data_IF_203970011016
#
_entry.id   IF_203970011016
#
_cell.length_a   1.000
_cell.length_b   1.000
_cell.length_c   1.000
_cell.angle_alpha   90.00
_cell.angle_beta   90.00
_cell.angle_gamma   90.00
#
_symmetry.space_group_name_H-M   'P 1'
#
loop_
_entity.id
_entity.type
_entity.pdbx_description
1 polymer ?
#
# COMPACT_ATOMS: atom_id res chain seq x y z
N UNK A 1 24.63 -50.32 -37.18
CA UNK A 1 24.03 -51.14 -37.70
C UNK A 1 23.14 -51.95 -36.92
N UNK A 2 21.96 -52.84 -37.08
CA UNK A 2 21.13 -53.42 -36.96
C UNK A 2 21.51 -54.15 -35.27
N UNK A 3 20.39 -53.54 -34.65
CA UNK A 3 18.91 -55.07 -34.78
C UNK A 3 19.00 -56.40 -34.69
N UNK A 4 18.02 -56.80 -33.80
CA UNK A 4 16.81 -56.82 -33.11
C UNK A 4 16.42 -58.56 -32.99
N UNK A 5 15.38 -58.90 -32.11
CA UNK A 5 14.81 -60.02 -32.13
C UNK A 5 15.45 -61.09 -31.35
N UNK A 6 14.47 -62.40 -30.44
CA UNK A 6 12.96 -62.15 -29.97
C UNK A 6 12.45 -63.36 -30.20
N UNK A 7 11.79 -64.02 -29.27
CA UNK A 7 10.92 -65.19 -28.91
C UNK A 7 10.14 -65.17 -27.76
N UNK A 8 8.58 -65.16 -27.63
CA UNK A 8 7.88 -65.82 -27.25
C UNK A 8 7.52 -67.60 -26.75
N UNK A 9 6.49 -67.39 -26.41
CA UNK A 9 5.05 -66.91 -26.22
C UNK A 9 4.27 -67.73 -25.15
N UNK A 10 2.90 -67.46 -25.00
CA UNK A 10 1.66 -67.01 -25.75
C UNK A 10 0.38 -66.59 -25.19
N UNK A 11 -0.73 -66.16 -25.54
CA UNK A 11 -1.42 -66.52 -26.33
C UNK A 11 -3.04 -66.33 -26.14
N UNK A 12 -3.58 -66.17 -26.99
CA UNK A 12 -5.57 -65.74 -27.58
C UNK A 12 -6.50 -67.49 -27.13
N UNK A 13 -7.92 -66.99 -27.70
CA UNK A 13 -8.84 -66.13 -27.75
C UNK A 13 -9.86 -66.12 -27.28
N UNK A 14 -10.53 -64.78 -27.42
CA UNK A 14 -11.64 -64.83 -26.89
C UNK A 14 -12.50 -63.48 -27.61
N UNK A 15 -13.96 -63.27 -27.93
CA UNK A 15 -14.58 -62.20 -28.79
C UNK A 15 -15.36 -61.43 -27.85
N UNK A 16 -15.86 -60.41 -28.20
CA UNK A 16 -17.07 -59.66 -27.68
C UNK A 16 -16.87 -58.51 -27.39
N UNK A 17 -18.68 -57.59 -27.76
CA UNK A 17 -17.96 -55.90 -27.26
C UNK A 17 -19.62 -55.20 -27.04
N UNK A 18 -19.41 -54.09 -26.70
CA UNK A 18 -20.59 -53.31 -26.63
C UNK A 18 -21.46 -52.97 -25.27
N UNK A 19 -20.93 -51.70 -24.56
CA UNK A 19 -22.44 -50.81 -23.94
C UNK A 19 -23.06 -51.08 -22.69
N UNK A 20 -23.15 -50.21 -21.71
CA UNK A 20 -23.81 -50.22 -20.63
C UNK A 20 -25.14 -50.07 -20.59
N UNK A 21 -26.43 -50.59 -20.06
CA UNK A 21 -27.69 -49.96 -19.26
C UNK A 21 -28.24 -50.28 -18.34
N UNK A 22 -29.07 -49.72 -17.76
CA UNK A 22 -29.77 -50.12 -16.19
C UNK A 22 -30.25 -51.03 -15.33
N UNK A 23 -31.05 -51.51 -14.58
CA UNK A 23 -32.48 -50.74 -14.27
C UNK A 23 -32.54 -49.74 -13.18
N UNK A 24 -33.49 -48.43 -12.91
CA UNK A 24 -35.31 -48.97 -13.29
C UNK A 24 -35.61 -49.52 -12.23
N UNK A 25 -36.80 -49.29 -10.86
CA UNK A 25 -37.97 -47.79 -11.45
C UNK A 25 -38.59 -48.46 -9.96
N UNK A 26 -39.58 -47.56 -9.53
CA UNK A 26 -40.22 -46.15 -9.36
C UNK A 26 -40.84 -45.79 -8.33
N UNK A 27 -41.91 -45.12 -7.65
CA UNK A 27 -42.82 -44.21 -8.50
C UNK A 27 -44.61 -44.44 -8.23
N UNK A 28 -44.92 -43.49 -6.98
CA UNK A 28 -46.02 -43.68 -6.53
C UNK A 28 -46.43 -41.66 -5.73
N UNK A 29 -47.73 -41.66 -5.40
CA UNK A 29 -48.42 -40.66 -4.91
C UNK A 29 -49.76 -40.69 -3.85
N UNK A 30 -49.29 -40.12 -3.18
CA UNK A 30 -50.25 -39.07 -2.22
C UNK A 30 -51.25 -39.88 -1.10
N UNK A 31 -50.92 -39.79 0.42
CA UNK A 31 -52.28 -38.98 1.32
C UNK A 31 -52.20 -39.04 2.44
N UNK A 32 -52.95 -37.95 3.29
CA UNK A 32 -53.44 -37.47 4.44
C UNK A 32 -52.26 -36.48 5.06
N UNK A 33 -52.10 -35.36 5.61
CA UNK A 33 -53.42 -35.18 7.08
C UNK A 33 -52.83 -35.39 8.29
N UNK A 34 -52.48 -34.16 9.36
CA UNK A 34 -52.27 -34.10 10.12
C UNK A 34 -51.47 -34.54 11.09
N UNK A 35 -50.91 -33.98 12.72
CA UNK A 35 -50.82 -32.98 13.30
C UNK A 35 -49.97 -32.79 13.87
N UNK A 36 -49.85 -31.59 14.78
CA UNK A 36 -48.64 -30.68 15.81
C UNK A 36 -47.94 -31.65 16.62
N UNK A 37 -46.90 -31.25 16.67
CA UNK A 37 -45.53 -31.25 17.35
C UNK A 37 -44.87 -30.44 17.46
N UNK A 38 -44.12 -29.73 18.83
CA UNK A 38 -42.96 -28.66 18.97
C UNK A 38 -41.83 -29.41 19.27
N UNK A 39 -40.08 -28.84 18.62
CA UNK A 39 -38.90 -29.33 18.79
C UNK A 39 -37.72 -28.25 18.64
N UNK A 40 -37.05 -28.66 19.11
CA UNK A 40 -35.90 -27.33 18.99
C UNK A 40 -34.81 -26.83 17.98
N UNK A 41 -33.96 -25.74 18.13
CA UNK A 41 -34.02 -24.71 16.74
C UNK A 41 -33.04 -26.09 16.17
N UNK A 42 -32.57 -26.94 15.39
CA UNK A 42 -31.23 -27.09 14.56
C UNK A 42 -30.44 -26.26 13.59
N UNK A 43 -28.83 -26.07 13.66
CA UNK A 43 -28.78 -24.77 12.85
C UNK A 43 -28.67 -24.85 11.72
N UNK A 44 -28.99 -23.63 11.24
CA UNK A 44 -29.05 -23.65 9.90
C UNK A 44 -28.64 -23.68 8.64
N UNK A 45 -29.04 -25.33 7.96
CA UNK A 45 -28.26 -25.35 6.89
C UNK A 45 -27.77 -24.52 6.04
N UNK A 46 -26.74 -24.02 5.32
CA UNK A 46 -26.10 -23.68 4.71
C UNK A 46 -26.78 -23.17 3.61
N UNK A 47 -27.76 -22.93 2.49
CA UNK A 47 -28.29 -23.02 1.30
C UNK A 47 -27.51 -22.66 0.40
N UNK A 48 -26.95 -23.49 -0.85
CA UNK A 48 -26.59 -23.05 -2.18
C UNK A 48 -27.43 -21.86 -2.63
N UNK A 49 -26.72 -20.30 -2.78
CA UNK A 49 -27.09 -19.13 -3.37
C UNK A 49 -27.50 -19.55 -4.43
N UNK A 50 -27.97 -19.98 -5.12
CA UNK A 50 -28.49 -20.08 -6.81
C UNK A 50 -30.23 -20.93 -6.70
N UNK A 51 -30.84 -21.29 -5.58
CA UNK A 51 -31.99 -21.43 -5.60
C UNK A 51 -32.65 -20.00 -5.44
N UNK A 52 -33.80 -19.61 -6.19
CA UNK A 52 -34.41 -18.50 -6.05
C UNK A 52 -36.19 -18.44 -5.29
N UNK A 53 -36.33 -17.58 -4.30
CA UNK A 53 -37.43 -18.27 -3.47
C UNK A 53 -38.30 -17.66 -4.13
N UNK A 54 -39.60 -18.62 -4.54
CA UNK A 54 -40.99 -17.73 -4.53
C UNK A 54 -41.58 -16.83 -4.27
N UNK A 55 -42.12 -16.29 -4.11
CA UNK A 55 -42.79 -15.15 -3.55
C UNK A 55 -44.43 -14.98 -4.48
N UNK A 56 -45.38 -15.61 -4.08
CA UNK A 56 -46.71 -15.87 -4.94
C UNK A 56 -47.11 -14.39 -4.76
N UNK A 57 -47.02 -13.82 -5.65
CA UNK A 57 -47.80 -12.37 -5.56
C UNK A 57 -48.68 -12.25 -7.19
N UNK A 58 -49.95 -11.89 -6.91
CA UNK A 58 -50.68 -11.97 -8.31
C UNK A 58 -50.41 -11.03 -9.64
N UNK A 59 -50.14 -11.87 -10.60
CA UNK A 59 -50.38 -11.71 -11.83
C UNK A 59 -50.13 -10.50 -12.29
N UNK A 60 -48.78 -10.27 -12.09
CA UNK A 60 -48.33 -9.35 -13.52
C UNK A 60 -46.62 -9.45 -13.34
N UNK A 61 -46.01 -10.27 -14.34
CA UNK A 61 -44.27 -10.70 -14.72
C UNK A 61 -43.52 -9.11 -14.80
N UNK A 62 -43.86 -8.34 -14.18
CA UNK A 62 -42.72 -7.17 -13.93
C UNK A 62 -41.33 -7.83 -13.72
N UNK A 63 -40.40 -7.97 -14.65
CA UNK A 63 -39.12 -8.78 -14.10
C UNK A 63 -38.49 -7.48 -13.44
N UNK A 64 -39.00 -7.37 -12.19
CA UNK A 64 -38.20 -6.76 -11.40
C UNK A 64 -36.45 -7.37 -10.89
N UNK A 65 -35.45 -6.68 -11.45
CA UNK A 65 -33.90 -6.87 -11.75
C UNK A 65 -33.95 -6.43 -10.21
N UNK A 66 -33.50 -7.88 -9.65
CA UNK A 66 -32.79 -8.07 -8.20
C UNK A 66 -31.72 -6.92 -8.52
N UNK A 67 -31.87 -5.70 -7.94
CA UNK A 67 -30.85 -4.42 -7.87
C UNK A 67 -29.52 -5.60 -7.26
N UNK A 68 -27.85 -5.19 -8.12
CA UNK A 68 -26.99 -5.54 -7.63
C UNK A 68 -26.72 -5.46 -5.98
N UNK A 69 -26.42 -5.85 -5.01
CA UNK A 69 -26.09 -5.21 -3.72
C UNK A 69 -25.88 -4.13 -3.99
N UNK A 70 -25.68 -2.74 -3.23
CA UNK A 70 -25.37 -1.78 -3.59
C UNK A 70 -24.12 -1.42 -3.56
N UNK A 71 -22.58 -1.21 -4.50
CA UNK A 71 -21.62 -1.33 -3.94
C UNK A 71 -21.27 -0.39 -3.31
N UNK A 72 -21.58 -0.06 -2.23
CA UNK A 72 -20.86 1.28 -1.77
C UNK A 72 -19.82 0.83 -1.29
N UNK A 73 -18.84 1.57 -1.09
CA UNK A 73 -17.44 1.64 -0.15
C UNK A 73 -17.74 1.72 1.19
N UNK A 74 -17.16 0.17 1.41
CA UNK A 74 -16.63 0.23 2.99
C UNK A 74 -16.84 1.25 3.30
N UNK A 75 -17.32 1.77 5.28
CA UNK A 75 -16.85 2.40 5.93
C UNK A 75 -16.48 1.80 7.38
N UNK A 76 -16.02 2.72 7.93
CA UNK A 76 -14.74 2.79 8.98
C UNK A 76 -16.19 2.52 10.46
N UNK A 77 -16.45 1.59 11.03
CA UNK A 77 -17.30 1.40 11.73
C UNK A 77 -17.12 2.31 12.92
N UNK A 78 -16.36 2.73 13.34
CA UNK A 78 -15.95 4.00 14.72
C UNK A 78 -14.71 5.08 13.82
N UNK A 79 -14.98 6.22 14.18
CA UNK A 79 -14.20 7.53 13.55
C UNK A 79 -12.80 7.32 14.66
N UNK A 80 -12.74 6.50 15.52
CA UNK A 80 -11.47 6.09 16.38
C UNK A 80 -10.72 5.39 15.37
N UNK A 81 -11.42 4.27 14.46
CA UNK A 81 -10.54 3.01 14.27
C UNK A 81 -9.77 3.96 12.89
N UNK A 82 -10.40 4.80 12.14
CA UNK A 82 -10.19 5.76 11.14
C UNK A 82 -8.52 6.67 11.34
N UNK A 83 -8.85 7.33 12.39
CA UNK A 83 -7.97 8.01 13.43
C UNK A 83 -6.51 7.58 13.98
N UNK A 84 -6.94 6.45 14.22
CA UNK A 84 -5.75 5.41 14.49
C UNK A 84 -5.18 4.93 13.04
N UNK A 85 -5.46 4.61 12.33
CA UNK A 85 -5.08 4.35 11.14
C UNK A 85 -4.61 4.98 10.50
N UNK A 86 -4.31 6.37 10.87
CA UNK A 86 -3.96 7.85 10.13
C UNK A 86 -2.59 8.28 10.81
N UNK A 87 -2.87 7.60 12.37
CA UNK A 87 -1.95 7.75 13.24
C UNK A 87 -0.91 7.09 13.19
N UNK A 88 -1.15 5.96 12.72
CA UNK A 88 -0.36 4.71 12.49
C UNK A 88 0.28 4.58 10.93
N UNK A 89 -0.18 5.38 10.02
CA UNK A 89 0.32 5.52 9.29
C UNK A 89 1.66 6.55 9.24
N UNK A 90 1.11 7.97 10.15
CA UNK A 90 1.77 9.20 10.20
C UNK A 90 3.31 9.14 11.25
N UNK A 91 3.18 8.02 12.12
CA UNK A 91 4.29 7.44 13.19
C UNK A 91 4.96 6.48 12.45
N UNK A 92 6.12 6.58 12.00
CA UNK A 92 7.09 5.59 11.79
C UNK A 92 8.82 5.94 12.50
N UNK A 93 9.40 4.77 11.83
CA UNK A 93 10.72 4.64 12.47
C UNK A 93 11.33 6.03 12.25
N UNK A 94 11.28 7.02 11.12
CA UNK A 94 12.10 8.03 10.77
C UNK A 94 11.77 9.26 12.11
N UNK A 95 10.59 9.28 12.68
CA UNK A 95 10.07 10.19 13.84
C UNK A 95 10.89 9.60 14.92
N UNK A 96 11.75 8.32 15.38
CA UNK A 96 12.59 8.12 16.29
C UNK A 96 14.00 8.12 15.86
N UNK A 97 14.45 7.59 15.10
CA UNK A 97 15.91 8.12 14.99
C UNK A 97 16.06 9.57 13.84
N UNK A 98 15.80 9.85 12.90
CA UNK A 98 16.08 10.85 12.17
C UNK A 98 15.92 12.36 12.07
N UNK A 99 14.25 12.48 13.15
CA UNK A 99 14.22 13.48 13.75
C UNK A 99 14.90 14.07 14.86
N UNK A 100 15.78 13.73 15.47
CA UNK A 100 16.25 13.53 16.98
C UNK A 100 17.89 13.94 16.05
N UNK A 101 18.01 13.17 14.92
CA UNK A 101 19.86 13.50 13.89
C UNK A 101 19.84 14.54 13.93
N UNK A 102 18.58 14.54 12.47
CA UNK A 102 18.44 15.96 11.85
C UNK A 102 18.61 17.39 13.14
N UNK A 103 17.53 17.12 14.07
CA UNK A 103 17.46 18.41 14.79
C UNK A 103 18.80 18.59 15.32
N UNK A 104 19.58 17.53 15.80
CA UNK A 104 21.03 18.02 16.83
C UNK A 104 21.55 18.44 15.84
N UNK A 105 22.11 18.13 14.43
CA UNK A 105 22.80 18.94 13.41
C UNK A 105 22.65 20.14 12.93
N UNK A 106 21.04 20.68 12.85
CA UNK A 106 20.41 22.09 12.69
C UNK A 106 20.08 23.50 14.12
N UNK A 107 21.48 22.70 15.13
CA UNK A 107 21.62 23.76 15.86
C UNK A 107 20.29 23.05 17.34
N UNK A 108 20.56 21.89 17.00
CA UNK A 108 19.17 21.31 18.36
C UNK A 108 18.13 22.01 18.32
N UNK A 109 17.74 22.23 19.68
CA UNK A 109 16.52 23.13 19.65
C UNK A 109 15.37 24.76 18.92
N UNK A 110 16.86 25.00 18.75
CA UNK A 110 16.61 26.00 17.52
C UNK A 110 15.90 25.80 16.12
N UNK A 111 16.36 24.50 15.42
CA UNK A 111 15.75 23.62 14.39
C UNK A 111 13.98 23.68 14.54
N UNK A 112 13.62 23.48 15.68
CA UNK A 112 12.17 23.68 15.74
C UNK A 112 11.13 24.75 15.39
N UNK A 113 11.90 25.65 15.31
CA UNK A 113 11.45 27.60 14.68
C UNK A 113 11.17 27.15 13.28
N UNK A 114 12.16 26.59 12.49
CA UNK A 114 11.40 26.25 11.12
C UNK A 114 11.08 25.36 11.00
N UNK A 115 11.28 24.03 11.26
CA UNK A 115 10.32 23.11 11.15
C UNK A 115 8.92 23.13 11.64
N UNK A 116 8.21 23.91 12.77
CA UNK A 116 7.30 24.38 13.08
C UNK A 116 6.12 25.36 11.96
N UNK A 117 7.34 26.14 11.59
CA UNK A 117 7.05 27.19 10.20
C UNK A 117 6.68 26.55 9.06
N UNK A 118 7.62 25.17 8.54
CA UNK A 118 7.44 24.42 7.86
C UNK A 118 5.97 23.44 7.71
N UNK A 119 5.74 22.58 8.87
CA UNK A 119 4.96 22.12 9.22
C UNK A 119 3.67 22.77 9.15
N UNK A 120 3.19 24.06 9.56
CA UNK A 120 2.07 24.99 9.52
C UNK A 120 1.91 25.48 7.82
N UNK A 121 2.77 25.89 7.42
CA UNK A 121 3.07 26.34 6.33
C UNK A 121 2.80 25.92 4.51
N UNK A 122 3.82 24.32 4.82
CA UNK A 122 3.85 23.20 4.16
C UNK A 122 2.97 21.86 4.29
N UNK A 123 3.34 21.41 5.39
CA UNK A 123 2.92 20.21 5.85
C UNK A 123 1.41 20.22 6.21
N UNK A 124 0.53 20.84 7.63
CA UNK A 124 -0.40 20.42 7.34
C UNK A 124 -1.62 21.12 6.22
N UNK A 125 -0.92 22.46 5.24
CA UNK A 125 -2.00 22.42 4.43
C UNK A 125 -2.12 21.23 3.00
N UNK A 126 -0.60 20.69 2.68
CA UNK A 126 -0.43 19.22 2.03
C UNK A 126 -1.75 17.90 2.19
N UNK A 127 -1.37 17.89 3.95
CA UNK A 127 -1.81 16.60 4.72
C UNK A 127 -3.40 17.26 4.46
N UNK A 128 -3.90 17.90 4.39
CA UNK A 128 -5.50 18.55 4.72
C UNK A 128 -5.85 18.29 3.12
N UNK A 129 -4.92 18.89 2.02
CA UNK A 129 -5.48 17.96 0.71
C UNK A 129 -6.23 17.09 0.36
N UNK A 130 -4.49 16.01 1.07
CA UNK A 130 -4.97 14.75 0.96
C UNK A 130 -6.26 14.36 1.72
N UNK A 131 -6.66 14.05 2.32
CA UNK A 131 -7.66 14.09 3.33
C UNK A 131 -9.16 14.39 2.87
N UNK A 132 -8.76 15.67 2.20
CA UNK A 132 -10.22 16.09 1.65
C UNK A 132 -10.29 15.47 0.94
N UNK A 133 -9.49 15.25 -0.24
CA UNK A 133 -9.32 14.37 -2.13
C UNK A 133 -9.99 13.31 -2.00
N UNK A 134 -9.54 12.81 -0.77
CA UNK A 134 -9.77 11.22 -0.46
C UNK A 134 -11.51 11.30 0.19
N UNK A 135 -11.85 11.47 0.89
CA UNK A 135 -12.87 11.87 1.94
C UNK A 135 -14.14 12.11 0.46
N UNK A 136 -13.91 13.45 -0.41
CA UNK A 136 -14.58 13.84 -1.40
C UNK A 136 -14.94 12.43 -2.54
N UNK A 137 -13.90 12.56 -3.19
CA UNK A 137 -14.03 11.41 -4.09
C UNK A 137 -14.26 10.61 -3.87
N UNK A 138 -13.88 9.87 -2.85
CA UNK A 138 -14.35 8.31 -2.41
C UNK A 138 -13.76 6.76 -3.14
N UNK A 139 -12.71 7.33 -3.84
CA UNK A 139 -11.96 6.46 -4.95
C UNK A 139 -10.70 6.35 -4.48
N UNK A 140 -9.60 5.95 -5.45
CA UNK A 140 -8.25 5.29 -4.94
C UNK A 140 -7.72 6.49 -6.02
N UNK A 141 -5.84 6.40 -5.44
CA UNK A 141 -4.96 7.00 -6.42
C UNK A 141 -5.10 6.92 -7.85
N UNK A 142 -5.01 5.52 -8.22
CA UNK A 142 -5.49 5.66 -10.13
C UNK A 142 -6.78 5.95 -10.30
N UNK A 143 -7.97 6.11 -9.61
CA UNK A 143 -8.62 7.05 -10.25
C UNK A 143 -9.21 7.71 -10.00
N UNK A 144 -8.55 8.78 -8.93
CA UNK A 144 -8.94 10.79 -8.66
C UNK A 144 -8.85 11.22 -9.77
N UNK A 145 -7.15 10.98 -10.47
CA UNK A 145 -6.90 11.28 -11.64
C UNK A 145 -7.67 12.06 -12.84
N UNK A 146 -8.80 10.63 -13.12
CA UNK A 146 -9.78 10.49 -13.79
C UNK A 146 -10.85 11.62 -13.82
N UNK A 147 -10.95 12.02 -12.52
CA UNK A 147 -11.98 13.41 -12.31
C UNK A 147 -11.49 14.30 -11.90
N UNK A 148 -9.94 14.98 -11.78
CA UNK A 148 -9.13 16.35 -11.10
C UNK A 148 -8.65 16.43 -12.85
N UNK A 149 -7.58 15.48 -13.57
CA UNK A 149 -7.51 16.08 -14.41
C UNK A 149 -6.46 14.94 -15.54
N UNK A 150 -7.97 14.60 -16.18
CA UNK A 150 -7.23 12.86 -17.32
C UNK A 150 -6.23 12.83 -17.77
N UNK A 151 -4.87 14.03 -17.77
CA UNK A 151 -3.54 13.79 -18.26
C UNK A 151 -2.68 13.54 -17.68
N UNK A 152 -2.71 13.99 -15.95
CA UNK A 152 -2.06 13.78 -15.25
C UNK A 152 -2.76 12.60 -14.62
N UNK A 153 -2.95 11.35 -15.33
CA UNK A 153 -3.57 10.30 -14.48
C UNK A 153 -1.71 9.28 -14.55
N UNK A 154 -1.09 9.24 -15.18
CA UNK A 154 0.77 8.62 -15.01
C UNK A 154 0.61 8.91 -13.18
N UNK A 155 0.65 10.08 -12.46
CA UNK A 155 1.19 10.24 -11.21
C UNK A 155 0.29 9.17 -10.47
N UNK A 156 -0.96 9.03 -10.53
CA UNK A 156 -1.32 7.49 -9.48
C UNK A 156 -0.71 6.14 -9.91
N UNK A 157 0.27 6.44 -10.86
CA UNK A 157 0.54 4.84 -10.86
C UNK A 157 2.08 5.10 -10.68
N UNK A 158 2.78 6.34 -10.72
CA UNK A 158 4.02 6.56 -9.99
C UNK A 158 3.86 6.73 -8.60
N UNK A 159 3.03 6.78 -7.58
CA UNK A 159 2.22 6.61 -6.28
C UNK A 159 2.27 5.17 -6.30
N UNK A 160 1.54 4.33 -6.60
CA UNK A 160 1.82 2.75 -6.52
C UNK A 160 3.30 2.27 -6.46
N UNK A 161 3.65 2.41 -7.54
CA UNK A 161 5.26 2.08 -8.02
C UNK A 161 5.89 2.81 -6.57
N UNK A 162 6.11 3.58 -6.28
CA UNK A 162 6.86 4.19 -4.91
C UNK A 162 6.33 3.04 -3.19
N UNK A 163 5.13 3.09 -3.74
CA UNK A 163 4.88 2.21 -2.53
C UNK A 163 5.14 0.74 -2.49
N UNK A 164 5.32 0.03 -3.60
CA UNK A 164 5.97 -0.95 -3.58
C UNK A 164 7.64 -0.99 -3.58
N UNK A 165 7.84 -0.08 -4.13
CA UNK A 165 9.55 0.25 -3.92
C UNK A 165 9.65 0.78 -2.06
N UNK A 166 9.36 1.46 -1.61
CA UNK A 166 9.16 1.42 -0.01
C UNK A 166 8.85 0.28 0.59
N UNK A 167 7.97 -0.81 0.28
CA UNK A 167 7.20 -1.97 0.95
C UNK A 167 7.96 -2.62 0.97
N UNK A 168 9.06 -2.87 -0.16
CA UNK A 168 10.29 -4.46 -0.28
C UNK A 168 10.95 -3.48 0.89
N UNK A 169 11.50 -1.86 0.41
CA UNK A 169 12.32 -1.90 1.91
C UNK A 169 12.36 -1.65 2.88
N UNK A 170 10.83 -1.02 3.36
CA UNK A 170 10.72 -1.01 5.07
C UNK A 170 10.12 -2.83 5.41
N UNK A 171 9.89 -3.68 4.62
CA UNK A 171 9.67 -4.91 5.21
C UNK A 171 10.69 -5.79 5.47
N UNK A 172 12.10 -4.87 4.79
CA UNK A 172 13.31 -5.94 4.90
C UNK A 172 13.68 -4.80 6.66
N UNK A 173 13.37 -4.06 6.96
CA UNK A 173 13.96 -2.95 7.84
C UNK A 173 13.29 -4.25 8.84
N UNK A 174 11.68 -4.01 9.08
CA UNK A 174 10.79 -5.07 10.01
C UNK A 174 11.13 -6.56 9.91
N UNK A 175 11.78 -6.60 9.29
CA UNK A 175 12.58 -8.18 9.34
C UNK A 175 13.44 -8.31 9.93
N UNK A 176 14.65 -7.43 9.95
CA UNK A 176 15.42 -7.08 10.48
C UNK A 176 15.71 -6.74 12.28
N UNK A 177 14.11 -6.04 12.55
CA UNK A 177 13.96 -5.48 13.96
C UNK A 177 13.65 -6.95 14.71
N UNK A 178 12.64 -8.00 14.04
CA UNK A 178 12.10 -8.95 14.39
C UNK A 178 13.40 -10.09 14.76
N UNK A 179 14.14 -10.05 13.36
CA UNK A 179 15.18 -10.99 14.05
C UNK A 179 15.86 -10.61 15.38
N UNK A 180 16.70 -9.22 15.62
CA UNK A 180 17.30 -8.72 16.87
C UNK A 180 16.39 -8.64 17.79
N UNK A 181 14.81 -8.96 17.90
CA UNK A 181 14.00 -9.44 18.90
C UNK A 181 13.98 -10.03 19.60
N UNK A 182 13.85 -11.39 18.68
CA UNK A 182 14.13 -12.85 19.20
C UNK A 182 15.86 -12.72 19.43
N UNK A 183 16.78 -12.23 19.15
CA UNK A 183 18.04 -12.55 19.28
C UNK A 183 18.60 -12.26 20.41
N UNK A 184 17.52 -11.03 21.23
CA UNK A 184 17.75 -10.12 22.45
C UNK A 184 17.57 -11.26 23.81
N UNK A 185 16.37 -12.68 23.17
CA UNK A 185 15.96 -13.25 24.15
C UNK A 185 17.32 -14.12 24.55
N UNK A 186 18.31 -14.10 24.35
CA UNK A 186 19.29 -14.65 25.10
C UNK A 186 20.06 -13.44 26.17
N UNK A 187 20.63 -14.65 26.94
CA UNK A 187 21.34 -13.84 28.79
C UNK A 187 22.13 -12.86 28.12
N UNK A 188 23.21 -12.90 27.33
CA UNK A 188 24.53 -12.51 27.07
C UNK A 188 23.92 -12.11 25.53
N UNK A 189 23.46 -10.65 25.44
CA UNK A 189 23.56 -10.45 24.00
C UNK A 189 24.98 -10.45 22.83
N UNK A 190 24.39 -11.02 21.54
CA UNK A 190 25.15 -11.23 20.82
C UNK A 190 26.02 -10.26 20.32
N UNK A 191 25.93 -8.74 20.56
CA UNK A 191 26.75 -7.87 20.06
C UNK A 191 27.18 -7.41 21.29
N UNK A 192 27.32 -7.77 22.08
CA UNK A 192 28.17 -7.30 23.53
C UNK A 192 29.91 -7.67 23.48
N UNK A 193 29.96 -8.69 22.62
CA UNK A 193 30.93 -9.25 22.72
C UNK A 193 31.54 -9.43 21.22
N UNK A 194 32.88 -9.37 21.16
CA UNK A 194 33.93 -9.46 19.68
C UNK A 194 34.31 -10.71 19.75
N UNK A 195 33.81 -12.09 20.42
CA UNK A 195 34.05 -13.61 20.77
C UNK A 195 33.26 -14.17 19.54
N UNK A 196 32.43 -13.76 18.68
CA UNK A 196 31.16 -14.55 17.54
C UNK A 196 32.17 -14.35 16.26
N UNK A 197 32.23 -15.50 15.46
CA UNK A 197 32.16 -16.43 14.46
C UNK A 197 32.60 -14.83 13.21
N UNK A 198 31.54 -14.18 13.16
CA UNK A 198 31.02 -13.26 12.30
C UNK A 198 32.13 -11.53 12.61
N UNK A 199 33.12 -11.51 13.28
CA UNK A 199 33.63 -10.68 13.91
C UNK A 199 35.23 -10.68 13.26
N UNK A 200 35.78 -9.28 12.95
CA UNK A 200 36.79 -9.20 12.55
C UNK A 200 38.07 -8.90 13.54
N UNK A 201 39.68 -8.84 13.10
CA UNK A 201 40.16 -8.96 13.71
C UNK A 201 40.36 -7.17 14.69
N UNK A 202 39.49 -6.37 13.68
CA UNK A 202 39.21 -4.56 13.90
C UNK A 202 38.34 -4.50 14.92
N UNK A 203 37.56 -5.65 15.51
CA UNK A 203 36.41 -5.34 16.59
C UNK A 203 37.31 -5.21 17.94
N UNK A 204 36.29 -3.94 18.32
CA UNK A 204 36.79 -3.50 19.38
C UNK A 204 35.61 -3.12 19.97
N UNK A 205 35.53 -3.18 21.86
CA UNK A 205 34.34 -2.80 22.34
C UNK A 205 33.19 -1.67 21.71
N UNK A 206 33.95 -0.60 21.22
CA UNK A 206 33.22 0.91 20.91
C UNK A 206 31.82 -0.12 19.77
N UNK A 207 30.81 0.49 20.13
CA UNK A 207 29.64 0.27 19.42
C UNK A 207 29.37 0.25 17.98
N UNK A 208 30.44 0.27 17.01
CA UNK A 208 30.45 0.39 15.97
C UNK A 208 29.83 -0.68 15.02
N UNK A 209 28.07 -0.49 14.49
CA UNK A 209 27.54 -1.47 13.98
C UNK A 209 27.97 -2.04 12.41
N UNK A 210 27.47 -3.55 12.31
CA UNK A 210 28.15 -4.72 11.23
C UNK A 210 27.89 -3.78 9.56
N UNK A 211 28.93 -3.94 8.94
CA UNK A 211 29.07 -3.04 8.03
C UNK A 211 28.51 -3.61 6.54
N UNK A 212 27.90 -2.92 5.21
CA UNK A 212 27.27 -2.54 4.37
C UNK A 212 26.00 -2.09 4.76
N UNK A 213 25.33 -2.51 5.57
CA UNK A 213 23.56 -2.68 5.50
C UNK A 213 23.08 -0.75 5.91
N UNK A 214 23.95 -0.19 6.32
CA UNK A 214 23.44 1.23 6.75
C UNK A 214 23.57 2.82 5.52
N UNK A 215 24.46 1.85 4.27
CA UNK A 215 24.93 2.25 3.11
C UNK A 215 24.02 1.96 2.08
N UNK A 216 23.61 0.67 1.73
CA UNK A 216 21.69 0.18 1.63
C UNK A 216 20.91 0.99 1.40
N UNK A 217 20.61 1.14 3.19
CA UNK A 217 19.43 1.67 3.53
C UNK A 217 19.80 3.55 2.91
N UNK A 218 20.93 4.35 3.15
CA UNK A 218 20.93 5.37 2.56
C UNK A 218 20.93 5.26 1.08
N UNK A 219 21.72 4.90 0.36
CA UNK A 219 21.51 4.49 -0.81
C UNK A 219 19.87 4.77 -1.78
N UNK A 220 19.66 3.81 -0.82
CA UNK A 220 18.02 3.60 -1.35
C UNK A 220 16.96 4.49 -0.61
N UNK A 221 17.04 5.18 0.44
CA UNK A 221 16.35 6.58 1.12
C UNK A 221 16.55 7.53 -0.10
N UNK A 222 17.59 7.82 -0.52
CA UNK A 222 18.32 8.87 -1.69
C UNK A 222 17.47 8.71 -2.97
N UNK A 223 17.87 7.48 -3.39
CA UNK A 223 17.84 7.83 -4.80
C UNK A 223 16.28 6.89 -5.13
N UNK A 224 15.46 6.26 -4.41
CA UNK A 224 14.45 5.56 -4.59
C UNK A 224 13.31 6.71 -4.12
N UNK A 225 12.87 6.73 -2.77
CA UNK A 225 11.71 7.63 -2.54
C UNK A 225 12.46 9.04 -2.41
N UNK A 226 12.99 9.52 -1.90
CA UNK A 226 13.25 10.79 -2.06
C UNK A 226 13.10 11.69 -3.18
N UNK A 227 13.44 11.31 -3.83
CA UNK A 227 13.35 12.54 -5.42
C UNK A 227 12.46 12.48 -5.91
N UNK A 228 11.93 11.22 -6.11
CA UNK A 228 11.38 10.73 -6.91
C UNK A 228 9.58 11.48 -6.28
N UNK A 229 9.57 11.27 -4.91
CA UNK A 229 8.14 11.81 -4.01
C UNK A 229 8.22 13.23 -4.19
N UNK A 230 9.25 14.23 -4.02
CA UNK A 230 9.56 15.22 -4.19
C UNK A 230 8.77 16.00 -5.57
N UNK A 231 9.07 15.13 -6.67
CA UNK A 231 8.56 15.44 -7.80
C UNK A 231 7.18 15.56 -7.87
N UNK A 232 6.28 13.92 -7.56
CA UNK A 232 5.39 13.70 -7.67
C UNK A 232 4.19 14.19 -6.47
N UNK A 233 4.87 14.38 -5.54
CA UNK A 233 3.79 15.35 -4.52
C UNK A 233 3.99 16.80 -5.11
N UNK A 234 4.82 17.50 -6.03
CA UNK A 234 5.22 18.32 -6.82
C UNK A 234 3.78 19.00 -7.92
N UNK A 235 3.78 17.45 -8.44
CA UNK A 235 3.18 17.61 -9.89
C UNK A 235 1.51 17.37 -9.44
N UNK A 236 1.50 16.50 -8.25
CA UNK A 236 0.31 16.15 -7.60
C UNK A 236 -0.31 17.80 -7.20
N UNK A 237 0.24 18.63 -5.98
CA UNK A 237 -0.64 19.73 -5.95
C UNK A 237 -0.69 20.44 -7.22
N UNK A 238 0.02 20.96 -8.16
CA UNK A 238 0.03 21.45 -8.89
C UNK A 238 -1.20 20.98 -9.86
N UNK A 239 -1.24 19.56 -10.01
CA UNK A 239 -2.06 19.00 -10.45
C UNK A 239 -4.17 19.71 -9.81
N UNK A 240 -3.55 19.43 -9.02
CA UNK A 240 -4.76 20.11 -7.78
C UNK A 240 -5.48 21.34 -8.01
N UNK A 241 -4.42 22.30 -7.73
CA UNK A 241 -4.24 23.96 -6.95
C UNK A 241 -4.21 24.60 -8.79
N UNK A 242 -3.51 23.97 -9.55
CA UNK A 242 -3.32 24.42 -10.74
C UNK A 242 -4.20 24.42 -12.23
N UNK A 243 -4.37 23.49 -12.18
CA UNK A 243 -5.33 22.43 -12.82
C UNK A 243 -6.54 22.15 -12.88
N UNK A 244 -6.75 21.86 -11.95
CA UNK A 244 -8.24 21.50 -11.13
C UNK A 244 -8.74 22.82 -10.82
N UNK A 245 -8.01 23.57 -9.85
CA UNK A 245 -7.95 24.71 -9.60
C UNK A 245 -8.57 25.05 -7.93
N UNK A 246 -7.66 25.68 -7.00
CA UNK A 246 -8.42 26.17 -6.20
C UNK A 246 -10.03 26.25 -5.40
N UNK A 247 -10.22 27.26 -6.30
CA UNK A 247 -11.63 27.63 -5.89
C UNK A 247 -12.57 26.79 -6.13
N UNK A 248 -12.60 25.41 -6.97
CA UNK A 248 -13.15 24.13 -7.25
C UNK A 248 -12.82 23.19 -5.97
N UNK A 249 -12.16 23.39 -5.61
CA UNK A 249 -11.28 22.33 -4.72
C UNK A 249 -12.08 23.00 -3.49
N UNK A 250 -11.93 24.24 -2.67
CA UNK A 250 -12.46 25.56 -2.17
C UNK A 250 -14.16 25.23 -2.28
N UNK A 251 -14.43 24.17 -3.27
CA UNK A 251 -16.01 23.83 -3.20
C UNK A 251 -16.38 22.91 -2.54
N UNK A 252 -15.58 22.11 -3.23
CA UNK A 252 -15.83 20.40 -2.55
C UNK A 252 -15.57 20.31 -1.13
N UNK A 253 -14.56 21.18 -0.69
CA UNK A 253 -14.51 21.21 0.60
C UNK A 253 -15.62 22.15 1.47
N UNK A 254 -16.09 23.09 0.99
CA UNK A 254 -17.47 23.55 1.62
C UNK A 254 -18.92 22.34 1.36
N UNK A 255 -18.64 21.52 0.26
CA UNK A 255 -20.04 20.67 0.38
C UNK A 255 -19.61 19.90 1.35
N UNK A 256 -18.22 19.06 1.75
CA UNK A 256 -18.03 18.06 3.06
C UNK A 256 -18.34 18.99 4.26
N UNK A 257 -17.89 20.40 4.57
CA UNK A 257 -17.94 21.15 5.81
C UNK A 257 -19.06 21.70 6.39
N UNK A 258 -19.59 22.12 5.22
CA UNK A 258 -21.18 23.58 4.87
C UNK A 258 -20.17 24.86 4.66
N UNK A 259 -19.04 25.13 5.33
CA UNK A 259 -18.10 26.05 5.45
C UNK A 259 -16.84 26.17 4.60
N UNK A 260 -16.73 27.39 3.61
CA UNK A 260 -15.38 27.48 2.94
C UNK A 260 -14.20 27.44 3.75
N UNK A 261 -13.16 26.80 3.24
CA UNK A 261 -11.78 27.09 3.54
C UNK A 261 -11.44 28.61 3.63
N UNK A 262 -10.68 28.76 4.59
CA UNK A 262 -10.55 30.28 5.53
C UNK A 262 -9.38 30.95 4.02
N UNK A 263 -9.09 32.29 3.68
CA UNK A 263 -7.95 32.60 3.14
C UNK A 263 -6.43 31.91 3.32
N UNK A 264 -6.02 31.73 4.54
CA UNK A 264 -4.68 30.75 4.79
C UNK A 264 -4.77 29.75 4.25
N UNK A 265 -5.36 29.24 3.85
CA UNK A 265 -5.51 27.64 3.41
C UNK A 265 -5.76 28.03 2.13
N UNK A 266 -5.95 28.81 1.42
CA UNK A 266 -6.44 29.17 -0.03
C UNK A 266 -4.89 29.63 -0.67
N UNK A 267 -4.16 30.49 0.09
CA UNK A 267 -2.92 30.75 0.10
C UNK A 267 -1.87 29.97 -0.25
N UNK A 268 -1.46 28.97 1.12
CA UNK A 268 -0.98 28.20 1.32
C UNK A 268 -0.94 27.09 -0.18
N UNK A 269 -2.19 26.89 -0.26
CA UNK A 269 -2.09 25.89 -1.74
C UNK A 269 -1.92 26.13 -2.90
N UNK A 270 -2.83 27.43 -3.04
CA UNK A 270 -2.64 28.06 -4.16
C UNK A 270 -0.61 28.38 -4.32
N UNK A 271 0.02 28.73 -3.60
CA UNK A 271 1.38 29.41 -4.26
C UNK A 271 2.15 28.82 -3.06
N UNK A 272 2.33 29.21 -1.35
CA UNK A 272 2.62 28.39 -0.80
C UNK A 272 3.52 27.27 -0.96
N UNK A 273 2.52 26.05 -0.68
CA UNK A 273 3.28 24.69 -0.65
C UNK A 273 3.47 24.12 -2.31
N UNK A 274 3.07 24.35 -3.31
CA UNK A 274 3.50 24.09 -4.44
C UNK A 274 5.05 25.04 -5.17
N UNK A 275 5.07 26.14 -4.70
CA UNK A 275 6.38 26.35 -4.64
C UNK A 275 7.53 26.22 -4.01
N UNK A 276 7.01 26.02 -2.25
CA UNK A 276 7.98 25.28 -1.62
C UNK A 276 8.61 24.12 -1.84
N UNK A 277 7.63 23.04 -2.07
CA UNK A 277 7.77 21.52 -3.07
C UNK A 277 8.53 21.74 -4.26
N UNK A 278 8.55 22.63 -5.31
CA UNK A 278 9.98 23.34 -6.17
C UNK A 278 10.82 23.53 -5.78
N UNK A 279 10.92 24.81 -4.83
CA UNK A 279 12.18 24.69 -4.08
C UNK A 279 12.74 23.65 -3.14
N UNK A 280 12.42 22.83 -2.62
CA UNK A 280 13.02 21.52 -2.10
C UNK A 280 13.25 20.69 -2.84
N UNK A 281 12.74 20.58 -4.31
CA UNK A 281 12.91 19.35 -5.31
C UNK A 281 14.09 19.78 -6.13
N UNK A 282 14.34 21.26 -6.35
CA UNK A 282 15.76 21.63 -7.14
C UNK A 282 16.52 22.26 -5.75
N UNK A 283 16.77 22.27 -4.99
CA UNK A 283 17.59 22.05 -3.91
C UNK A 283 18.00 20.15 -4.03
N UNK A 284 17.31 19.93 -3.52
CA UNK A 284 17.19 17.99 -3.65
C UNK A 284 17.99 17.75 -4.48
N UNK A 285 17.64 18.04 -6.00
CA UNK A 285 18.18 17.73 -7.28
C UNK A 285 19.99 18.21 -7.57
N UNK A 286 20.00 19.45 -7.11
CA UNK A 286 21.51 19.75 -7.28
C UNK A 286 21.68 19.25 -6.49
N UNK A 287 21.91 19.45 -4.66
CA UNK A 287 22.66 18.27 -3.81
C UNK A 287 22.83 17.09 -3.62
N UNK A 288 22.05 16.29 -4.60
CA UNK A 288 22.30 15.10 -4.61
C UNK A 288 23.03 14.24 -4.20
N UNK A 289 24.53 14.51 -4.01
CA UNK A 289 25.75 13.68 -3.70
C UNK A 289 26.13 14.35 -2.40
N UNK A 290 25.56 15.52 -1.71
CA UNK A 290 25.96 15.54 -0.64
C UNK A 290 24.69 14.55 0.39
N UNK A 291 23.94 13.96 -0.34
CA UNK A 291 22.57 13.77 0.79
C UNK A 291 23.39 11.81 0.95
N UNK A 292 24.60 11.49 -0.02
CA UNK A 292 25.10 10.00 -0.06
C UNK A 292 25.76 9.68 1.34
N UNK A 293 26.65 10.71 1.79
CA UNK A 293 27.69 11.12 2.92
C UNK A 293 28.58 11.10 2.17
N UNK A 294 29.94 11.57 3.04
CA UNK A 294 31.10 11.72 2.66
C UNK A 294 32.17 10.70 3.24
N UNK A 295 31.27 9.70 3.47
CA UNK A 295 32.34 8.59 4.23
C UNK A 295 32.68 7.29 3.74
N UNK A 296 32.02 6.94 2.73
CA UNK A 296 31.28 5.84 1.58
C UNK A 296 31.14 6.55 0.10
N UNK A 297 32.38 6.03 -0.77
CA UNK A 297 32.37 6.89 -2.15
C UNK A 297 31.83 5.55 -3.27
N UNK A 298 30.38 5.60 -3.60
CA UNK A 298 29.13 4.45 -4.06
C UNK A 298 29.73 4.48 -5.30
N UNK A 299 30.24 3.29 -6.06
CA UNK A 299 30.66 3.01 -7.55
C UNK A 299 29.33 3.26 -8.56
N UNK A 300 29.91 3.83 -9.73
CA UNK A 300 29.30 3.96 -10.93
C UNK A 300 28.01 3.34 -11.61
N UNK A 301 28.28 2.31 -10.75
CA UNK A 301 27.19 1.03 -11.83
C UNK A 301 26.27 1.25 -10.39
N UNK A 302 26.59 1.29 -9.33
CA UNK A 302 25.28 2.04 -8.63
C UNK A 302 24.63 3.25 -8.46
N UNK A 303 25.81 3.91 -8.68
CA UNK A 303 24.88 5.72 -8.99
C UNK A 303 23.63 5.23 -9.89
N UNK A 304 24.07 4.29 -11.35
CA UNK A 304 23.67 4.22 -12.87
C UNK A 304 22.28 3.83 -12.41
N UNK A 305 21.94 2.76 -11.59
CA UNK A 305 20.72 2.17 -10.80
C UNK A 305 19.70 2.90 -10.01
N UNK A 306 20.62 3.74 -9.54
CA UNK A 306 19.87 4.89 -8.40
C UNK A 306 18.98 5.79 -9.84
N UNK A 307 19.48 6.17 -10.43
CA UNK A 307 18.72 6.91 -11.59
C UNK A 307 18.07 6.08 -12.05
N UNK A 308 18.17 4.98 -12.68
CA UNK A 308 17.16 4.12 -13.20
C UNK A 308 16.07 4.14 -11.84
N UNK A 309 16.18 3.91 -10.80
CA UNK A 309 15.02 3.35 -9.79
C UNK A 309 14.35 4.98 -9.59
N UNK A 310 14.84 6.13 -9.53
CA UNK A 310 14.21 7.47 -9.82
C UNK A 310 13.42 7.73 -10.76
N UNK A 311 14.01 7.24 -12.27
CA UNK A 311 13.20 7.49 -13.73
C UNK A 311 12.11 6.77 -13.64
N UNK A 312 11.87 5.35 -13.34
CA UNK A 312 10.97 4.16 -13.36
C UNK A 312 9.62 5.23 -12.63
N UNK A 313 9.77 5.84 -11.26
CA UNK A 313 8.71 6.30 -10.59
C UNK A 313 8.46 7.77 -11.29
N UNK A 314 9.19 8.54 -12.19
CA UNK A 314 8.81 9.69 -13.02
C UNK A 314 8.52 9.92 -14.03
N UNK A 315 8.33 8.70 -14.96
CA UNK A 315 7.71 8.45 -16.27
C UNK A 315 6.26 8.01 -16.35
#
# INVERSE_FOLDING_TARGET
MTNEDSMNASGQPGEGGKTAHWPAAEGDRAAGSEDTGEAHPTPAKESDPLQPKMVNVNKERVLVVSLTPENGRETWSQKAEFLLAVIGFAVDLGNVWRFPYICYQNGGGAFLIPYCIMLLLGGLPLFYMELALGQFHRCGCLSIWKRICPALKGVGYAICLIDIYMGMYYNTIIGWAVYYLFASFSSELPWTSCGNEWNTPNCSHVTNITNGGVYLVNFLNVYGPGLAILFVVFIEAAGVFWFYGVDNFSADVKQMLGHRPGIFWRICWFYISPVFLLVIFIFSFLGYQEMLGTEYTYPDWSIAVGWALTASSVI
#
